data_IF_321620745462
#
_entry.id   IF_321620745462
#
_cell.length_a   1.000
_cell.length_b   1.000
_cell.length_c   1.000
_cell.angle_alpha   90.00
_cell.angle_beta   90.00
_cell.angle_gamma   90.00
#
_symmetry.space_group_name_H-M   'P 1'
#
loop_
_entity.id
_entity.type
_entity.pdbx_description
1 polymer ?
#
# COMPACT_ATOMS: atom_id res chain seq x y z
N UNK A 1 -8.81 -14.44 24.64
CA UNK A 1 -9.63 -13.51 25.08
C UNK A 1 -8.90 -13.01 26.63
N UNK A 2 -8.63 -13.97 27.38
CA UNK A 2 -8.05 -13.26 28.62
C UNK A 2 -7.16 -12.12 28.87
N UNK A 3 -5.71 -12.46 28.03
CA UNK A 3 -4.80 -11.28 27.62
C UNK A 3 -5.01 -10.52 26.56
N UNK A 4 -6.02 -10.24 25.68
CA UNK A 4 -6.60 -8.94 25.09
C UNK A 4 -7.14 -8.25 25.91
N UNK A 5 -8.20 -8.81 26.90
CA UNK A 5 -8.99 -7.72 27.95
C UNK A 5 -7.74 -7.07 29.04
N UNK A 6 -7.03 -7.85 29.38
CA UNK A 6 -6.25 -7.48 30.72
C UNK A 6 -4.78 -6.58 30.41
N UNK A 7 -4.66 -6.57 28.60
CA UNK A 7 -4.40 -5.41 28.12
C UNK A 7 -4.49 -3.58 27.90
N UNK A 8 -5.94 -4.46 27.54
CA UNK A 8 -6.66 -3.22 27.37
C UNK A 8 -7.37 -2.83 28.67
N UNK A 9 -7.40 -3.35 29.60
CA UNK A 9 -7.79 -2.98 31.62
C UNK A 9 -6.12 -2.14 31.64
N UNK A 10 -5.48 -2.90 31.47
CA UNK A 10 -3.75 -1.87 31.65
C UNK A 10 -3.95 -0.59 31.25
N UNK A 11 -4.17 -0.73 29.70
CA UNK A 11 -4.10 0.61 28.87
C UNK A 11 -4.98 1.73 29.67
N UNK A 12 -5.59 1.19 29.90
CA UNK A 12 -6.94 2.20 30.50
C UNK A 12 -6.93 2.73 31.83
N UNK A 13 -6.11 1.39 32.82
CA UNK A 13 -6.06 2.14 33.89
C UNK A 13 -4.51 2.95 33.65
N UNK A 14 -3.81 3.12 33.31
CA UNK A 14 -2.39 3.68 33.09
C UNK A 14 -2.89 4.76 32.17
N UNK A 15 -4.16 4.94 31.55
CA UNK A 15 -4.43 6.44 30.87
C UNK A 15 -5.37 6.73 32.22
N UNK A 16 -6.41 6.36 32.75
CA UNK A 16 -6.86 6.95 34.05
C UNK A 16 -6.08 7.69 35.00
N UNK A 17 -4.52 7.12 35.54
CA UNK A 17 -3.44 7.08 36.10
C UNK A 17 -3.07 8.42 35.72
N UNK A 18 -2.45 8.78 34.57
CA UNK A 18 -2.38 9.46 33.40
C UNK A 18 -2.65 10.98 33.65
N UNK A 19 -4.22 10.73 33.25
CA UNK A 19 -5.51 11.97 33.19
C UNK A 19 -5.66 12.86 34.38
N UNK A 20 -5.59 11.55 35.85
CA UNK A 20 -5.52 11.94 37.12
C UNK A 20 -4.81 12.59 37.92
N UNK A 21 -3.21 12.54 37.45
CA UNK A 21 -2.49 13.12 37.31
C UNK A 21 -1.99 15.15 36.93
N UNK A 22 -2.61 15.03 36.15
CA UNK A 22 -2.45 15.91 34.90
C UNK A 22 -3.68 17.13 35.46
N UNK A 23 -3.31 17.85 35.78
CA UNK A 23 -4.31 19.36 36.20
C UNK A 23 -5.02 19.80 35.04
N UNK A 24 -4.63 19.59 33.74
CA UNK A 24 -5.49 19.93 32.20
C UNK A 24 -5.36 19.01 31.44
N UNK A 25 -5.79 17.99 31.70
CA UNK A 25 -6.26 17.04 30.26
C UNK A 25 -5.65 17.10 29.14
N UNK A 26 -6.35 18.22 28.60
CA UNK A 26 -5.61 19.15 27.16
C UNK A 26 -4.36 18.92 26.30
N UNK A 27 -3.75 19.30 27.18
CA UNK A 27 -2.46 18.95 26.54
C UNK A 27 -1.73 17.59 26.41
N UNK A 28 -2.79 16.22 26.95
CA UNK A 28 -2.44 14.92 26.82
C UNK A 28 -3.71 14.39 25.67
N UNK A 29 -4.62 15.15 25.30
CA UNK A 29 -5.44 14.75 24.28
C UNK A 29 -5.08 16.19 22.94
N UNK A 30 -3.97 16.56 22.93
CA UNK A 30 -3.72 17.06 22.10
C UNK A 30 -2.45 16.71 21.35
N UNK A 31 -1.81 16.10 22.39
CA UNK A 31 -0.37 15.27 21.70
C UNK A 31 -0.83 13.82 21.33
N UNK A 32 -1.69 13.42 21.90
CA UNK A 32 -2.93 11.79 21.21
C UNK A 32 -3.15 12.12 20.15
N UNK A 33 -3.86 13.20 19.36
CA UNK A 33 -4.26 13.72 18.48
C UNK A 33 -3.14 13.56 17.22
N UNK A 34 -1.76 14.72 17.64
CA UNK A 34 -0.96 14.94 17.03
C UNK A 34 -0.56 13.76 16.48
N UNK A 35 -0.13 12.84 17.35
CA UNK A 35 0.65 11.55 16.69
C UNK A 35 -0.34 10.36 16.17
N UNK A 36 -1.76 10.67 16.56
CA UNK A 36 -2.59 9.56 15.33
C UNK A 36 -2.60 10.91 14.27
N UNK A 37 -2.48 11.96 14.02
CA UNK A 37 -2.10 12.19 12.66
C UNK A 37 -0.98 12.31 11.87
N UNK A 38 0.14 12.37 12.62
CA UNK A 38 1.47 11.30 12.10
C UNK A 38 1.53 10.12 11.48
N UNK A 39 0.91 9.37 12.88
CA UNK A 39 0.15 7.74 11.95
C UNK A 39 -0.43 7.45 10.38
N UNK A 40 -1.44 8.49 10.68
CA UNK A 40 -2.72 9.17 9.80
C UNK A 40 -1.05 9.33 7.82
N UNK A 41 -0.39 10.45 8.75
CA UNK A 41 0.54 10.71 7.19
C UNK A 41 1.75 9.50 6.83
N UNK A 42 1.89 8.73 7.78
CA UNK A 42 2.58 7.58 7.38
C UNK A 42 1.94 6.12 6.77
N UNK A 43 0.64 6.39 7.18
CA UNK A 43 0.04 5.04 6.13
C UNK A 43 -0.34 5.75 4.74
N UNK A 44 -0.65 7.49 4.65
CA UNK A 44 -1.00 7.95 3.85
C UNK A 44 0.62 7.90 2.63
N UNK A 45 1.51 7.86 3.16
CA UNK A 45 3.04 7.96 2.52
C UNK A 45 3.08 6.12 1.92
N UNK A 46 2.50 5.26 3.06
CA UNK A 46 2.83 3.86 2.46
C UNK A 46 1.88 3.85 1.43
N UNK A 47 0.61 4.04 1.13
CA UNK A 47 -0.11 4.28 0.00
C UNK A 47 0.85 4.57 -1.46
N UNK A 48 0.96 5.94 -1.04
CA UNK A 48 1.77 6.64 -2.27
C UNK A 48 3.22 5.60 -2.64
N UNK A 49 3.91 5.02 -1.82
CA UNK A 49 5.17 4.41 -2.27
C UNK A 49 4.60 3.17 -2.87
N UNK A 50 3.47 2.17 -2.71
CA UNK A 50 2.73 1.56 -3.18
C UNK A 50 2.18 1.60 -4.88
N UNK A 51 1.70 2.83 -4.91
CA UNK A 51 1.38 3.04 -6.17
C UNK A 51 2.81 3.55 -6.98
N UNK A 52 3.46 3.92 -6.10
CA UNK A 52 4.83 4.82 -6.92
C UNK A 52 5.51 3.33 -7.43
N UNK A 53 5.33 1.61 -6.38
CA UNK A 53 6.36 0.42 -7.15
C UNK A 53 5.39 0.17 -7.67
N UNK A 54 4.23 -0.27 -7.98
CA UNK A 54 3.32 -0.83 -9.02
C UNK A 54 2.98 -0.02 -10.26
N UNK A 55 3.21 1.66 -10.47
CA UNK A 55 3.43 2.34 -11.90
C UNK A 55 4.80 1.75 -12.25
N UNK A 56 5.79 1.61 -11.52
CA UNK A 56 7.25 1.20 -12.07
C UNK A 56 6.97 -0.12 -12.56
N UNK A 57 6.75 -1.02 -12.34
CA UNK A 57 6.41 -2.27 -12.29
C UNK A 57 5.37 -2.40 -13.73
N UNK A 58 4.39 -1.41 -13.77
CA UNK A 58 3.62 -1.40 -15.16
C UNK A 58 4.19 -0.97 -16.24
N UNK A 59 5.18 0.03 -16.15
CA UNK A 59 5.98 0.40 -16.92
C UNK A 59 6.86 -0.14 -17.88
N UNK A 60 7.64 -1.00 -16.79
CA UNK A 60 8.65 -2.38 -17.38
C UNK A 60 7.66 -3.41 -17.90
N UNK A 61 6.18 -3.89 -17.75
CA UNK A 61 5.76 -4.53 -18.20
C UNK A 61 5.21 -4.30 -19.48
N UNK A 62 4.82 -2.91 -19.65
CA UNK A 62 4.37 -2.17 -21.12
C UNK A 62 5.99 -2.34 -21.72
N UNK A 63 6.84 -1.98 -21.58
CA UNK A 63 8.10 -2.13 -22.16
C UNK A 63 8.31 -3.60 -22.75
N UNK A 64 8.12 -4.60 -22.15
CA UNK A 64 8.27 -6.21 -22.30
C UNK A 64 7.23 -6.39 -23.27
N UNK A 65 6.42 -6.15 -23.57
CA UNK A 65 4.83 -6.58 -24.24
C UNK A 65 5.51 -5.44 -25.29
N UNK A 66 5.85 -4.49 -25.12
CA UNK A 66 6.09 -3.73 -26.96
C UNK A 66 7.24 -4.76 -27.24
N UNK A 67 8.59 -4.98 -26.82
CA UNK A 67 9.37 -5.49 -27.16
C UNK A 67 9.22 -7.09 -27.49
N UNK A 68 7.53 -7.82 -27.22
CA UNK A 68 7.52 -9.13 -27.52
C UNK A 68 6.81 -8.94 -29.05
N UNK A 69 5.64 -7.59 -28.74
CA UNK A 69 5.53 -7.47 -30.21
C UNK A 69 6.38 -7.49 -31.44
N UNK A 70 7.73 -6.77 -31.11
CA UNK A 70 8.47 -6.54 -32.12
C UNK A 70 9.50 -8.01 -32.54
N UNK A 71 9.17 -8.95 -31.68
CA UNK A 71 9.97 -10.17 -32.02
C UNK A 71 8.75 -11.41 -32.24
N UNK A 72 7.30 -10.70 -32.16
CA UNK A 72 6.55 -11.50 -33.28
C UNK A 72 6.22 -10.93 -34.48
N UNK A 73 6.63 -9.83 -35.00
CA UNK A 73 6.80 -9.37 -36.31
C UNK A 73 7.85 -9.48 -36.85
N UNK A 74 9.20 -10.03 -36.23
CA UNK A 74 10.23 -10.38 -36.47
C UNK A 74 10.42 -11.97 -36.82
N UNK A 75 9.56 -12.58 -36.25
CA UNK A 75 8.99 -14.05 -36.65
C UNK A 75 8.23 -14.04 -37.68
N UNK A 76 7.20 -12.93 -37.49
CA UNK A 76 6.85 -13.11 -39.19
C UNK A 76 7.03 -12.71 -40.30
N UNK A 77 8.16 -12.02 -40.56
CA UNK A 77 9.42 -11.28 -41.40
C UNK A 77 10.29 -12.72 -41.94
N UNK A 78 10.24 -13.42 -40.51
CA UNK A 78 11.55 -14.52 -40.98
C UNK A 78 10.71 -15.53 -41.81
N UNK A 79 9.46 -16.03 -41.40
CA UNK A 79 8.50 -16.68 -42.07
C UNK A 79 8.39 -16.35 -43.49
N UNK A 80 8.06 -15.31 -43.74
CA UNK A 80 7.99 -14.44 -45.39
C UNK A 80 9.30 -14.75 -45.91
N UNK A 81 10.00 -14.61 -45.00
CA UNK A 81 11.65 -14.68 -46.04
C UNK A 81 12.24 -16.33 -46.04
N UNK A 82 11.30 -17.25 -46.00
CA UNK A 82 11.83 -18.82 -45.82
C UNK A 82 13.01 -19.23 -44.58
N UNK A 83 13.13 -18.24 -43.38
CA UNK A 83 13.65 -18.25 -42.46
C UNK A 83 13.51 -18.67 -41.46
N UNK A 84 13.17 -20.02 -41.23
CA UNK A 84 12.59 -20.94 -39.73
C UNK A 84 13.22 -20.54 -39.07
N UNK A 85 14.66 -20.81 -38.85
CA UNK A 85 15.80 -20.55 -38.09
C UNK A 85 15.64 -19.60 -37.17
N UNK A 86 15.97 -18.72 -37.92
CA UNK A 86 15.51 -16.76 -37.26
C UNK A 86 13.68 -16.57 -36.53
N UNK A 87 12.86 -17.33 -37.43
CA UNK A 87 11.80 -17.45 -36.82
C UNK A 87 11.56 -17.92 -35.77
N UNK A 88 12.06 -19.38 -35.74
CA UNK A 88 12.56 -20.01 -34.10
C UNK A 88 12.95 -19.15 -33.10
N UNK A 89 14.20 -18.53 -33.60
CA UNK A 89 14.86 -17.92 -32.61
C UNK A 89 14.18 -16.73 -31.87
N UNK A 90 13.36 -15.92 -33.10
CA UNK A 90 12.20 -14.61 -32.19
C UNK A 90 11.39 -14.98 -31.81
N UNK A 91 10.52 -16.40 -31.59
CA UNK A 91 9.65 -16.87 -31.14
C UNK A 91 10.09 -17.48 -29.44
N UNK A 92 11.47 -18.04 -29.62
CA UNK A 92 12.30 -18.11 -28.26
C UNK A 92 12.28 -17.13 -27.08
N UNK A 93 12.61 -16.18 -27.77
CA UNK A 93 12.79 -14.90 -26.78
C UNK A 93 11.77 -13.93 -26.91
N UNK A 94 10.66 -14.39 -27.70
CA UNK A 94 9.36 -13.51 -27.22
C UNK A 94 8.66 -14.51 -25.60
N UNK A 95 8.83 -15.88 -25.82
CA UNK A 95 8.11 -16.74 -24.94
C UNK A 95 9.33 -16.34 -23.62
N UNK A 96 10.47 -16.42 -23.70
CA UNK A 96 11.04 -15.59 -22.35
C UNK A 96 10.73 -14.14 -21.98
N UNK A 97 10.30 -13.22 -22.97
CA UNK A 97 9.48 -12.33 -22.05
C UNK A 97 8.09 -12.49 -21.63
N UNK A 98 7.33 -13.38 -22.61
CA UNK A 98 6.02 -13.67 -21.65
C UNK A 98 6.15 -14.38 -20.38
N UNK A 99 7.57 -15.13 -20.16
CA UNK A 99 7.76 -15.24 -18.29
C UNK A 99 7.79 -14.13 -17.59
N UNK A 100 8.71 -13.33 -18.05
CA UNK A 100 8.85 -12.21 -17.38
C UNK A 100 7.61 -11.33 -17.14
N UNK A 101 7.03 -11.32 -18.14
CA UNK A 101 5.54 -10.37 -18.32
C UNK A 101 4.66 -11.12 -16.89
N UNK A 102 4.34 -12.73 -16.96
CA UNK A 102 3.79 -13.51 -15.99
C UNK A 102 4.05 -12.96 -14.61
N UNK A 103 5.47 -13.05 -14.63
CA UNK A 103 6.09 -12.65 -13.42
C UNK A 103 5.74 -11.54 -12.72
N UNK A 104 5.70 -10.24 -13.61
CA UNK A 104 5.52 -8.55 -13.11
C UNK A 104 3.87 -8.64 -13.10
N UNK A 105 2.99 -9.50 -14.07
CA UNK A 105 1.68 -9.53 -13.32
C UNK A 105 1.57 -9.63 -12.24
N UNK A 106 1.92 -10.90 -11.46
CA UNK A 106 2.06 -11.64 -10.35
C UNK A 106 2.65 -10.41 -8.98
N UNK A 107 3.80 -9.93 -9.32
CA UNK A 107 4.12 -8.79 -8.48
C UNK A 107 3.08 -7.49 -8.78
N UNK A 108 2.55 -7.38 -9.70
CA UNK A 108 1.53 -5.63 -9.30
C UNK A 108 0.20 -6.28 -8.91
N UNK A 109 0.04 -7.46 -8.76
CA UNK A 109 -1.51 -8.14 -8.41
C UNK A 109 -1.17 -8.02 -6.42
N UNK A 110 0.06 -7.97 -6.56
CA UNK A 110 0.40 -8.31 -4.82
C UNK A 110 0.37 -6.86 -4.49
N UNK A 111 1.40 -6.31 -4.96
CA UNK A 111 1.32 -4.35 -4.95
C UNK A 111 -0.47 -4.13 -4.72
N UNK A 112 -1.40 -4.39 -5.67
CA UNK A 112 -2.90 -3.95 -5.43
C UNK A 112 -3.67 -4.72 -4.34
N UNK A 113 -3.26 -5.68 -3.67
CA UNK A 113 -3.78 -6.29 -2.57
C UNK A 113 -3.23 -5.61 -1.30
N UNK A 114 -1.85 -5.26 -1.61
CA UNK A 114 -1.53 -4.49 -0.20
C UNK A 114 -1.88 -2.93 -0.39
N UNK A 115 -1.99 -2.46 -1.23
CA UNK A 115 -2.86 -0.85 -1.60
C UNK A 115 -3.78 -0.77 -0.98
N UNK A 116 -4.55 -2.19 -1.14
CA UNK A 116 -6.33 -2.08 -1.04
C UNK A 116 -6.29 -2.21 0.72
N UNK A 117 -5.37 -2.72 1.46
CA UNK A 117 -5.41 -3.12 2.63
C UNK A 117 -4.98 -1.25 3.05
N UNK A 118 -3.48 -0.80 2.95
CA UNK A 118 -3.56 0.28 3.13
C UNK A 118 -4.59 1.22 2.85
N UNK A 119 -5.10 1.39 1.55
CA UNK A 119 -6.42 2.32 1.35
C UNK A 119 -7.26 2.24 2.41
N UNK A 120 -8.04 0.96 3.02
CA UNK A 120 -9.16 0.74 4.24
C UNK A 120 -8.63 0.87 5.29
N UNK A 121 -7.22 0.51 5.38
CA UNK A 121 -6.32 1.19 7.05
C UNK A 121 -6.67 2.57 7.38
N UNK A 122 -6.32 3.48 6.10
CA UNK A 122 -6.47 4.45 6.10
C UNK A 122 -7.86 5.30 6.20
N UNK A 123 -8.44 4.82 5.92
CA UNK A 123 -9.82 5.45 5.77
C UNK A 123 -9.77 5.28 7.02
N UNK A 124 -10.34 3.67 7.94
CA UNK A 124 -10.84 3.15 9.32
C UNK A 124 -10.21 3.95 10.11
N UNK A 125 -8.44 4.33 10.20
CA UNK A 125 -7.77 5.87 10.68
C UNK A 125 -7.92 7.02 10.91
N UNK A 126 -8.51 7.11 10.04
CA UNK A 126 -9.48 8.49 9.37
C UNK A 126 -10.59 9.18 10.07
N UNK A 127 -11.51 7.83 10.27
CA UNK A 127 -12.66 8.04 11.07
C UNK A 127 -12.72 7.95 12.12
N UNK A 128 -11.37 6.85 13.03
CA UNK A 128 -11.01 7.16 14.46
C UNK A 128 -10.49 8.38 14.72
N UNK A 129 -10.05 8.84 13.70
CA UNK A 129 -9.30 10.46 14.09
C UNK A 129 -10.69 11.89 14.14
N UNK A 130 -11.18 11.26 13.82
CA UNK A 130 -12.49 12.24 13.76
C UNK A 130 -13.11 12.10 14.82
N UNK A 131 -13.91 10.66 14.90
CA UNK A 131 -14.51 10.62 16.40
C UNK A 131 -13.35 10.98 17.47
N UNK A 132 -12.43 10.64 17.68
CA UNK A 132 -11.32 11.41 19.01
C UNK A 132 -11.54 12.88 18.83
N UNK A 133 -11.27 13.29 17.55
CA UNK A 133 -11.40 14.68 17.74
C UNK A 133 -12.26 15.75 17.97
N UNK A 134 -13.87 15.32 18.31
CA UNK A 134 -15.10 15.65 18.20
C UNK A 134 -15.05 15.06 19.88
N UNK A 135 -14.52 14.07 20.73
CA UNK A 135 -14.26 14.06 21.91
C UNK A 135 -13.34 15.02 22.90
N UNK A 136 -12.31 14.95 21.79
CA UNK A 136 -11.04 15.77 22.59
C UNK A 136 -12.18 16.87 22.80
N UNK A 137 -12.72 17.88 21.54
CA UNK A 137 -13.23 19.29 21.58
C UNK A 137 -14.66 18.99 22.97
N UNK A 138 -15.20 17.86 23.11
CA UNK A 138 -16.20 17.90 24.10
C UNK A 138 -15.47 17.93 25.29
N UNK A 139 -14.47 17.19 25.41
CA UNK A 139 -13.60 17.08 26.80
C UNK A 139 -12.90 18.33 27.02
N UNK A 140 -12.75 19.49 26.34
CA UNK A 140 -12.03 20.68 26.42
C UNK A 140 -13.09 21.53 26.72
N UNK A 141 -13.94 21.65 26.00
CA UNK A 141 -14.95 22.53 26.28
C UNK A 141 -15.56 22.54 27.94
N UNK A 142 -15.60 21.27 28.49
CA UNK A 142 -16.04 21.02 29.96
C UNK A 142 -14.87 21.81 31.11
N UNK A 143 -13.55 21.60 30.36
CA UNK A 143 -12.56 22.46 31.19
C UNK A 143 -12.12 23.36 30.59
#
# INVERSE_FOLDING_TARGET
MGLLNRMGTVIKAKMNKLIGRMEDPRETLDYSYEKQLDLLQNVKRGVADVATSKKRLQLQKAKLEQNSEKLEAQAREAIAANREDLARLALERKQALTSQITGLDKEIATLEAEQEKLVEAEKRLSTKIEVFRSKKETIKAQY
#
